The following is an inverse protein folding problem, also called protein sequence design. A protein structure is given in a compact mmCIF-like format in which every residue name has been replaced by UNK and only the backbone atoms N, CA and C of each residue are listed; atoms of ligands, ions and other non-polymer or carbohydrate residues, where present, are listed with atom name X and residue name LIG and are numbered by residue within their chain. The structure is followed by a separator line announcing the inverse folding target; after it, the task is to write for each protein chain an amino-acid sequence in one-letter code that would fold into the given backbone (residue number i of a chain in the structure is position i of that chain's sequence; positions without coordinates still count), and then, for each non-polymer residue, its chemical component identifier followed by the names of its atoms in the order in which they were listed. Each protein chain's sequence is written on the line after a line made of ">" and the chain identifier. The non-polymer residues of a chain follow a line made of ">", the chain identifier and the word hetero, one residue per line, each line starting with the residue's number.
data_IF_567485588965
#
_entry.id   IF_567485588965
#
_cell.length_a   1.000
_cell.length_b   1.000
_cell.length_c   1.000
_cell.angle_alpha   90.00
_cell.angle_beta   90.00
_cell.angle_gamma   90.00
#
_symmetry.space_group_name_H-M   'P 1'
#
loop_
_entity.id
_entity.type
_entity.pdbx_description
1 polymer ?
#
# COMPACT_ATOMS: atom_id res chain seq x y z
N UNK A 1 2.58 -64.98 23.11
CA UNK A 1 3.20 -64.23 21.30
C UNK A 1 2.56 -63.24 20.85
N UNK A 2 1.07 -63.54 20.68
CA UNK A 2 -0.18 -62.50 19.69
C UNK A 2 -0.05 -61.25 20.90
N UNK A 3 -0.15 -61.35 22.52
CA UNK A 3 -0.85 -59.83 22.70
C UNK A 3 0.42 -59.16 22.78
N UNK A 4 1.53 -59.00 23.15
CA UNK A 4 2.91 -58.54 22.53
C UNK A 4 2.75 -58.07 21.28
N UNK A 5 2.53 -58.60 20.52
CA UNK A 5 2.41 -57.63 18.88
C UNK A 5 1.02 -57.00 18.91
N UNK A 6 0.45 -57.19 19.73
CA UNK A 6 -0.70 -56.04 19.53
C UNK A 6 -0.75 -54.66 20.35
N UNK A 7 0.25 -55.03 21.37
CA UNK A 7 0.78 -53.77 22.47
C UNK A 7 1.81 -53.14 21.90
N UNK A 8 2.81 -53.38 20.86
CA UNK A 8 3.32 -52.78 20.37
C UNK A 8 2.68 -51.88 18.81
N UNK A 9 2.08 -52.25 18.42
CA UNK A 9 1.57 -51.68 17.44
C UNK A 9 0.50 -50.53 17.53
N UNK A 10 -0.05 -50.92 18.97
CA UNK A 10 -0.89 -49.74 19.58
C UNK A 10 0.39 -48.37 20.20
N UNK A 11 1.22 -49.22 20.64
CA UNK A 11 2.38 -47.82 20.91
C UNK A 11 2.66 -46.97 19.88
N UNK A 12 3.00 -47.99 18.67
CA UNK A 12 3.64 -47.15 17.40
C UNK A 12 2.65 -46.25 16.45
N UNK A 13 0.95 -46.52 16.95
CA UNK A 13 0.10 -45.72 16.87
C UNK A 13 0.05 -44.05 17.37
N UNK A 14 0.06 -44.70 18.32
CA UNK A 14 0.42 -43.24 19.51
C UNK A 14 0.96 -42.19 19.33
N UNK A 15 2.92 -42.90 18.78
CA UNK A 15 3.65 -42.20 18.28
C UNK A 15 4.12 -41.37 17.04
N UNK A 16 2.48 -41.68 15.89
CA UNK A 16 2.24 -41.28 15.08
C UNK A 16 1.44 -40.27 15.36
N UNK A 17 0.83 -39.67 16.12
CA UNK A 17 -0.85 -38.74 16.39
C UNK A 17 0.31 -37.42 17.18
N UNK A 18 1.32 -37.50 17.06
CA UNK A 18 1.99 -36.46 18.10
C UNK A 18 2.97 -35.73 17.11
N UNK A 19 2.78 -35.99 15.70
CA UNK A 19 3.68 -35.08 14.41
C UNK A 19 2.32 -34.04 13.43
N UNK A 20 1.58 -33.88 14.01
CA UNK A 20 0.81 -32.91 13.53
C UNK A 20 0.44 -31.36 14.27
N UNK A 21 1.62 -31.35 15.20
CA UNK A 21 1.41 -29.85 15.45
C UNK A 21 2.37 -29.05 14.57
N UNK A 22 0.99 -29.20 13.43
CA UNK A 22 1.45 -27.75 12.29
C UNK A 22 1.78 -26.79 13.15
N UNK A 23 3.43 -26.80 13.31
CA UNK A 23 3.99 -25.02 13.50
C UNK A 23 3.06 -23.96 12.49
N UNK A 24 2.28 -23.44 12.71
CA UNK A 24 1.97 -22.39 12.43
C UNK A 24 2.81 -21.19 12.68
N UNK A 25 4.42 -21.35 11.90
CA UNK A 25 4.88 -20.31 12.04
C UNK A 25 4.70 -19.00 11.39
N UNK A 26 3.72 -18.14 11.83
CA UNK A 26 3.92 -17.08 11.71
C UNK A 26 4.84 -16.59 11.07
N UNK A 27 5.20 -16.43 9.47
CA UNK A 27 6.14 -16.01 8.77
C UNK A 27 6.54 -14.46 9.73
N UNK A 28 7.49 -14.19 10.66
CA UNK A 28 7.98 -12.87 11.29
C UNK A 28 8.51 -12.60 9.72
N UNK A 29 7.33 -11.55 8.87
CA UNK A 29 7.96 -10.49 8.28
C UNK A 29 9.03 -9.80 8.23
N UNK A 30 10.64 -10.39 8.08
CA UNK A 30 11.70 -9.66 8.32
C UNK A 30 11.37 -8.15 8.21
N UNK A 31 11.11 -7.34 9.61
CA UNK A 31 10.94 -5.79 9.42
C UNK A 31 11.98 -5.42 8.74
N UNK A 32 11.73 -4.76 7.57
CA UNK A 32 12.57 -4.22 6.76
C UNK A 32 12.55 -3.03 6.83
N UNK A 33 13.75 -2.40 6.91
CA UNK A 33 14.25 -1.21 7.77
C UNK A 33 13.97 -0.10 6.67
N UNK A 34 13.39 1.09 7.26
CA UNK A 34 13.26 2.12 6.65
C UNK A 34 15.19 2.71 6.82
N UNK A 35 15.42 3.15 5.24
CA UNK A 35 16.78 4.36 5.22
C UNK A 35 16.47 5.24 4.59
N UNK A 36 17.26 6.29 5.37
CA UNK A 36 16.94 7.52 4.52
C UNK A 36 18.10 7.83 3.63
N UNK A 37 18.14 7.40 2.52
CA UNK A 37 19.06 8.08 1.68
C UNK A 37 20.25 9.32 1.65
N UNK A 38 18.96 10.53 1.62
CA UNK A 38 19.15 11.65 1.47
C UNK A 38 18.35 12.57 2.37
N UNK A 39 19.04 13.73 2.43
CA UNK A 39 18.25 14.89 2.95
C UNK A 39 19.36 16.22 3.13
N UNK A 40 18.81 17.46 3.23
CA UNK A 40 19.27 17.99 3.43
C UNK A 40 19.97 18.45 4.70
N UNK A 41 19.17 17.86 5.81
CA UNK A 41 19.39 17.86 7.03
C UNK A 41 18.86 16.49 7.92
N UNK A 42 19.15 16.41 9.08
CA UNK A 42 18.05 15.58 10.06
C UNK A 42 18.83 15.78 11.40
N UNK A 43 17.90 16.38 12.60
CA UNK A 43 18.09 16.08 13.86
C UNK A 43 17.11 15.27 14.57
N UNK A 44 17.46 15.17 15.81
CA UNK A 44 16.59 14.44 17.19
C UNK A 44 15.52 15.98 17.59
N UNK A 45 14.75 15.78 17.40
CA UNK A 45 13.44 16.89 18.11
C UNK A 45 12.30 16.65 18.91
N UNK A 46 12.13 16.76 20.80
CA UNK A 46 11.09 16.22 21.41
C UNK A 46 9.70 17.05 20.65
N UNK A 47 8.57 16.33 20.55
CA UNK A 47 7.37 17.07 20.45
C UNK A 47 6.75 15.89 21.59
N UNK A 48 5.90 16.98 22.32
CA UNK A 48 4.92 16.58 23.69
C UNK A 48 5.92 15.65 24.13
N UNK A 49 6.83 15.08 24.18
CA UNK A 49 7.37 13.86 25.15
C UNK A 49 7.53 12.60 24.00
N UNK A 50 7.49 12.74 23.08
CA UNK A 50 7.85 11.76 22.18
C UNK A 50 9.48 11.93 21.10
N UNK A 51 10.00 11.09 20.96
CA UNK A 51 11.26 11.29 20.25
C UNK A 51 11.40 11.28 18.47
N UNK A 52 11.00 12.56 17.71
CA UNK A 52 11.38 12.09 16.54
C UNK A 52 12.31 12.73 16.09
N UNK A 53 12.55 11.93 14.34
CA UNK A 53 13.53 12.65 13.58
C UNK A 53 13.18 13.59 12.66
N UNK A 54 13.31 14.85 12.98
CA UNK A 54 12.93 15.42 11.80
C UNK A 54 13.99 15.73 10.47
N UNK A 55 13.79 15.13 9.42
CA UNK A 55 13.98 15.47 8.29
C UNK A 55 13.69 16.30 7.44
N UNK A 56 14.56 17.27 6.56
CA UNK A 56 14.63 18.77 6.44
C UNK A 56 15.22 18.36 4.66
N UNK A 57 13.89 18.57 3.30
CA UNK A 57 14.29 17.55 1.99
C UNK A 57 15.13 18.80 0.96
N UNK A 58 14.97 18.20 0.29
CA UNK A 58 14.19 16.97 -0.43
C UNK A 58 14.94 15.75 0.32
N UNK A 59 14.08 15.16 0.94
CA UNK A 59 14.26 13.66 1.60
C UNK A 59 13.98 12.93 1.09
N UNK A 60 14.73 11.84 0.89
CA UNK A 60 14.36 10.66 0.00
C UNK A 60 14.83 9.29 1.12
N UNK A 61 13.57 8.50 1.46
CA UNK A 61 13.59 7.23 2.00
C UNK A 61 12.83 6.24 1.39
N UNK A 62 13.96 5.29 1.60
CA UNK A 62 13.80 3.84 0.83
C UNK A 62 13.28 2.72 2.30
N UNK A 63 11.83 2.19 1.69
CA UNK A 63 11.55 0.99 2.80
C UNK A 63 10.84 -0.32 1.78
N UNK A 64 11.72 -1.21 1.74
CA UNK A 64 11.60 -2.09 0.88
C UNK A 64 11.81 -1.53 -0.66
N UNK A 65 11.48 -1.76 -1.26
CA UNK A 65 11.11 -1.23 -2.74
C UNK A 65 10.25 0.16 -3.23
N UNK A 66 10.07 0.73 -1.82
CA UNK A 66 9.13 1.98 -2.11
C UNK A 66 10.27 2.90 -1.67
N UNK A 67 10.27 3.70 -2.35
CA UNK A 67 10.43 5.13 -2.16
C UNK A 67 9.48 6.10 -2.00
N UNK A 68 9.83 6.91 -0.92
CA UNK A 68 9.10 7.97 0.24
C UNK A 68 10.28 9.11 -0.59
N UNK A 69 9.51 10.51 -1.01
CA UNK A 69 10.02 11.63 -1.49
C UNK A 69 9.46 12.93 -0.93
N UNK A 70 10.10 14.01 0.02
CA UNK A 70 9.31 14.70 0.52
C UNK A 70 9.85 15.88 1.05
N UNK A 71 9.37 17.05 1.17
CA UNK A 71 10.34 18.58 1.50
C UNK A 71 10.26 18.62 2.95
N UNK A 72 9.74 17.62 3.53
CA UNK A 72 10.00 17.92 5.19
C UNK A 72 9.27 16.54 5.72
N UNK A 73 9.96 15.31 7.18
CA UNK A 73 9.33 14.48 7.58
C UNK A 73 9.51 14.37 8.87
N UNK A 74 8.70 14.08 9.40
CA UNK A 74 8.68 13.72 11.29
C UNK A 74 8.64 11.80 11.29
N UNK A 75 9.54 11.50 11.58
CA UNK A 75 9.65 10.40 11.92
C UNK A 75 9.90 10.07 13.17
N UNK A 76 9.26 9.14 13.87
CA UNK A 76 9.13 8.48 14.79
C UNK A 76 9.67 7.36 14.64
N UNK A 77 10.42 6.93 15.40
CA UNK A 77 11.45 5.31 15.56
C UNK A 77 10.78 4.15 16.70
N UNK A 78 9.93 4.95 17.46
CA UNK A 78 9.08 3.97 18.86
C UNK A 78 7.92 3.46 18.11
N UNK A 79 7.01 4.25 17.39
CA UNK A 79 5.83 4.07 16.56
C UNK A 79 6.01 3.53 15.40
N UNK A 80 7.37 3.86 14.48
CA UNK A 80 7.22 3.25 13.13
C UNK A 80 7.06 4.34 12.66
N UNK A 81 6.00 5.53 12.55
CA UNK A 81 5.35 6.22 11.76
C UNK A 81 6.05 7.54 11.13
N UNK A 82 5.84 7.53 10.18
CA UNK A 82 6.48 8.60 9.52
C UNK A 82 5.76 10.10 8.68
N UNK A 83 5.15 10.81 9.38
CA UNK A 83 5.07 12.00 8.62
C UNK A 83 5.06 13.05 7.85
N UNK A 84 4.81 12.89 6.70
CA UNK A 84 5.84 13.71 5.53
C UNK A 84 4.99 14.82 4.79
N UNK A 85 5.06 15.97 4.33
CA UNK A 85 4.75 16.96 3.88
C UNK A 85 5.71 17.90 2.54
N UNK A 86 4.68 18.21 1.87
CA UNK A 86 5.68 19.56 0.87
C UNK A 86 6.08 18.31 -0.40
N UNK A 87 5.66 18.50 -1.60
CA UNK A 87 6.13 17.63 -2.76
C UNK A 87 6.03 15.92 -2.26
N UNK A 88 5.14 15.60 -2.14
CA UNK A 88 4.89 14.02 -1.25
C UNK A 88 4.54 13.34 -2.27
N UNK A 89 5.66 12.25 -2.46
CA UNK A 89 5.63 11.49 -3.64
C UNK A 89 5.85 10.02 -3.05
N UNK A 90 5.27 8.88 -3.05
CA UNK A 90 5.75 7.67 -3.49
C UNK A 90 5.78 7.11 -4.96
N UNK A 91 6.91 6.09 -5.31
CA UNK A 91 7.47 5.44 -6.41
C UNK A 91 7.73 3.90 -5.83
N UNK A 92 6.99 3.51 -6.50
CA UNK A 92 7.03 1.54 -6.53
C UNK A 92 6.87 1.20 -7.88
N UNK A 93 7.88 0.53 -8.10
CA UNK A 93 8.36 -0.07 -9.41
C UNK A 93 7.87 1.39 -10.71
N UNK A 94 6.40 0.97 -11.56
CA UNK A 94 6.24 2.11 -12.45
C UNK A 94 4.50 2.81 -11.77
N UNK A 95 4.37 2.79 -10.54
CA UNK A 95 3.28 3.32 -10.15
C UNK A 95 4.16 4.80 -9.10
N UNK A 96 3.39 6.00 -9.39
CA UNK A 96 3.80 7.16 -9.20
C UNK A 96 2.99 7.45 -8.29
N UNK A 97 2.92 8.23 -6.73
CA UNK A 97 1.52 8.70 -6.24
C UNK A 97 2.36 10.10 -5.60
N UNK A 98 0.89 10.84 -5.63
CA UNK A 98 1.52 12.13 -5.16
C UNK A 98 0.36 12.57 -4.71
N UNK A 99 0.88 13.73 -3.53
CA UNK A 99 0.02 14.75 -2.57
C UNK A 99 0.50 15.68 -1.75
N UNK A 100 0.25 16.41 -1.03
CA UNK A 100 0.36 17.79 -0.18
C UNK A 100 0.73 17.14 1.30
N UNK A 101 0.66 15.94 1.61
CA UNK A 101 0.80 15.06 2.76
C UNK A 101 0.44 13.40 3.01
N UNK A 102 0.98 13.09 3.25
CA UNK A 102 1.34 11.16 4.08
C UNK A 102 1.27 11.20 5.13
N UNK A 103 0.73 10.00 5.66
CA UNK A 103 1.06 9.48 7.11
C UNK A 103 1.60 7.92 6.45
N UNK A 104 2.83 7.50 7.00
CA UNK A 104 3.13 6.54 6.17
C UNK A 104 3.32 5.46 7.66
N UNK A 105 2.74 4.91 7.89
CA UNK A 105 2.48 3.57 8.89
C UNK A 105 3.56 2.12 8.47
N UNK A 106 4.87 2.37 8.99
CA UNK A 106 5.90 1.65 8.31
C UNK A 106 5.66 0.20 8.64
N UNK A 107 5.18 -0.46 9.68
CA UNK A 107 5.01 -2.08 10.21
C UNK A 107 3.54 -2.53 9.38
N UNK A 108 3.00 -1.48 9.26
CA UNK A 108 1.86 -2.28 8.05
C UNK A 108 1.86 -1.76 6.87
N UNK A 109 3.13 -1.73 6.62
CA UNK A 109 3.27 -1.05 4.93
C UNK A 109 1.81 -0.13 4.52
N UNK A 110 1.33 0.65 5.13
CA UNK A 110 0.51 1.34 4.25
C UNK A 110 0.66 3.11 4.10
N UNK A 111 0.34 3.46 3.43
CA UNK A 111 0.60 4.78 3.12
C UNK A 111 -0.96 5.49 2.90
N UNK A 112 -0.83 6.42 3.61
CA UNK A 112 -2.39 7.32 3.45
C UNK A 112 -2.13 8.62 3.16
N UNK A 113 -2.34 8.89 1.78
CA UNK A 113 -2.40 10.23 1.19
C UNK A 113 -3.57 10.83 2.20
N UNK A 114 -3.10 12.38 2.09
CA UNK A 114 -4.47 13.48 1.78
C UNK A 114 -3.99 14.37 1.72
N UNK A 115 -4.84 15.43 1.20
CA UNK A 115 -4.49 16.82 0.28
C UNK A 115 -5.74 17.02 -0.60
N UNK A 116 -5.54 18.12 -1.04
CA UNK A 116 -6.57 18.74 -2.13
C UNK A 116 -6.60 18.04 -3.02
N UNK A 117 -5.35 17.37 -3.86
CA UNK A 117 -5.24 16.13 -4.63
C UNK A 117 -4.42 15.68 -4.47
N UNK A 118 -4.93 14.25 -4.29
CA UNK A 118 -4.02 13.05 -4.38
C UNK A 118 -4.25 12.41 -5.91
N UNK A 119 -2.61 12.20 -6.35
CA UNK A 119 -2.89 11.82 -7.71
C UNK A 119 -2.14 10.09 -7.57
N UNK A 120 -2.37 9.03 -8.23
CA UNK A 120 -1.86 7.95 -8.51
C UNK A 120 -1.51 7.63 -10.43
N UNK A 121 -0.53 7.69 -10.92
CA UNK A 121 -0.02 7.63 -12.39
C UNK A 121 0.54 6.14 -12.41
N UNK A 122 -0.29 4.91 -13.10
CA UNK A 122 0.27 3.77 -13.30
C UNK A 122 1.23 3.84 -14.73
N UNK A 123 2.10 2.44 -14.79
CA UNK A 123 2.68 2.75 -16.12
C UNK A 123 2.10 2.98 -17.45
N UNK A 124 1.00 2.78 -17.45
CA UNK A 124 0.12 2.62 -18.71
C UNK A 124 -0.73 4.69 -19.17
N UNK A 125 -0.30 5.55 -18.27
CA UNK A 125 -0.30 7.14 -18.06
C UNK A 125 -1.98 7.13 -17.55
N UNK A 126 -2.53 6.26 -17.15
CA UNK A 126 -3.75 6.10 -16.93
C UNK A 126 -3.75 7.10 -15.24
N UNK A 127 -4.53 8.13 -14.85
CA UNK A 127 -4.41 8.98 -13.92
C UNK A 127 -5.36 9.04 -12.75
N UNK A 128 -5.36 8.50 -11.49
CA UNK A 128 -6.53 8.70 -10.90
C UNK A 128 -6.15 9.81 -9.89
N UNK A 129 -7.35 10.50 -9.55
CA UNK A 129 -7.48 11.99 -8.65
C UNK A 129 -8.52 11.86 -7.89
N UNK A 130 -8.13 11.96 -6.57
CA UNK A 130 -8.93 11.69 -5.50
C UNK A 130 -8.38 12.85 -4.38
N UNK A 131 -8.96 13.12 -3.08
CA UNK A 131 -8.62 13.56 -1.72
C UNK A 131 -8.12 12.77 -0.49
N UNK A 132 -8.13 11.83 -0.79
CA UNK A 132 -8.32 10.27 0.18
C UNK A 132 -7.69 8.96 -0.42
N UNK A 133 -6.28 8.46 -0.73
CA UNK A 133 -6.41 7.53 -0.87
C UNK A 133 -5.09 6.91 0.42
N UNK A 134 -5.21 5.42 0.58
CA UNK A 134 -4.59 4.55 1.23
C UNK A 134 -4.00 3.90 -0.01
N UNK A 135 -2.58 3.16 0.18
CA UNK A 135 -1.90 2.91 -0.52
C UNK A 135 -1.24 1.85 0.40
N UNK A 136 -1.08 0.13 0.35
CA UNK A 136 -0.56 -1.33 0.41
C UNK A 136 0.92 -1.37 -0.34
N UNK A 137 1.82 -0.97 0.24
CA UNK A 137 2.89 -0.96 -0.86
C UNK A 137 3.70 -2.24 -0.69
N UNK A 138 3.39 -3.33 -0.06
CA UNK A 138 3.33 -4.70 0.48
C UNK A 138 2.83 -5.31 -0.64
N UNK A 139 1.32 -4.88 -1.10
CA UNK A 139 0.29 -5.88 -1.85
C UNK A 139 0.11 -4.80 -3.17
N UNK A 140 0.64 -3.78 -2.99
CA UNK A 140 0.58 -2.87 -4.13
C UNK A 140 -0.94 -2.51 -4.66
N UNK A 141 -1.65 -2.17 -3.52
CA UNK A 141 -2.91 -2.09 -3.62
C UNK A 141 -3.35 -0.29 -3.07
N UNK A 142 -4.19 0.37 -3.52
CA UNK A 142 -4.53 1.67 -4.13
C UNK A 142 -5.90 1.34 -3.66
N UNK A 143 -6.67 1.90 -2.28
CA UNK A 143 -7.91 2.50 -2.18
C UNK A 143 -8.27 3.32 -2.01
N UNK A 144 -9.49 4.45 -3.01
CA UNK A 144 -9.73 5.74 -2.83
C UNK A 144 -10.88 5.59 -2.19
N UNK A 145 -11.43 6.80 -1.13
CA UNK A 145 -12.70 6.95 -0.51
C UNK A 145 -13.41 8.19 -1.24
N UNK A 146 -14.43 8.82 -0.75
CA UNK A 146 -15.15 10.06 -0.61
C UNK A 146 -14.97 10.65 -2.11
N UNK A 147 -15.05 10.04 -3.28
CA UNK A 147 -15.09 10.14 -4.57
C UNK A 147 -13.66 10.05 -5.09
N UNK A 148 -13.22 9.67 -6.49
CA UNK A 148 -12.49 9.68 -7.59
C UNK A 148 -12.36 9.51 -8.78
N UNK A 149 -11.76 10.20 -9.46
CA UNK A 149 -12.07 10.65 -11.28
C UNK A 149 -10.42 9.83 -11.99
N UNK A 150 -10.93 8.73 -12.44
CA UNK A 150 -9.48 8.73 -13.29
C UNK A 150 -10.02 8.81 -14.60
N UNK A 151 -9.12 9.13 -15.32
CA UNK A 151 -8.22 9.09 -16.93
C UNK A 151 -7.58 8.42 -17.33
N UNK A 152 -7.79 7.75 -18.50
CA UNK A 152 -7.03 6.76 -18.71
C UNK A 152 -6.16 7.58 -20.45
N UNK A 153 -5.16 6.87 -20.74
CA UNK A 153 -4.14 7.68 -21.97
C UNK A 153 -5.34 8.05 -23.31
N UNK A 154 -6.53 7.48 -23.38
CA UNK A 154 -6.84 7.68 -24.42
C UNK A 154 -8.53 8.97 -24.52
N UNK A 155 -8.27 9.30 -22.90
CA UNK A 155 -9.35 10.71 -22.59
C UNK A 155 -10.51 10.36 -22.35
N UNK A 156 -10.68 8.99 -21.71
CA UNK A 156 -11.71 8.43 -21.05
C UNK A 156 -11.45 8.55 -19.60
N UNK A 157 -13.53 8.91 -19.01
CA UNK A 157 -13.13 9.42 -18.00
C UNK A 157 -14.00 8.03 -17.21
N UNK A 158 -13.90 8.27 -15.32
CA UNK A 158 -14.20 7.14 -14.96
C UNK A 158 -14.57 7.87 -13.78
N UNK A 159 -15.46 7.81 -12.97
CA UNK A 159 -15.74 8.83 -12.01
C UNK A 159 -16.28 8.05 -10.98
N UNK A 160 -16.37 7.46 -9.63
CA UNK A 160 -16.87 6.33 -8.66
C UNK A 160 -16.72 7.44 -7.54
N UNK A 161 -17.93 7.05 -6.56
CA UNK A 161 -17.07 7.40 -4.90
C UNK A 161 -16.65 6.06 -4.49
N UNK A 162 -16.08 5.34 -5.04
CA UNK A 162 -14.99 4.35 -4.20
C UNK A 162 -14.47 3.64 -5.32
N UNK A 163 -12.79 3.30 -4.86
CA UNK A 163 -12.29 2.11 -5.53
C UNK A 163 -11.21 1.72 -5.31
N UNK A 164 -10.69 0.74 -6.29
CA UNK A 164 -9.41 0.56 -5.73
C UNK A 164 -8.24 0.29 -7.53
N UNK A 165 -6.79 0.33 -6.89
CA UNK A 165 -6.45 -0.49 -8.39
C UNK A 165 -5.19 -1.01 -7.67
N UNK A 166 -5.00 -2.32 -8.30
CA UNK A 166 -4.52 -3.21 -8.23
C UNK A 166 -3.44 -3.01 -9.06
N UNK A 167 -1.75 -2.77 -9.26
CA UNK A 167 -0.95 -2.19 -9.64
C UNK A 167 -0.16 -3.62 -10.41
N UNK A 168 -0.30 -4.88 -9.59
CA UNK A 168 0.08 -5.88 -10.03
C UNK A 168 -0.53 -6.76 -11.18
N UNK A 169 -1.57 -6.31 -11.57
CA UNK A 169 -2.88 -6.81 -12.33
C UNK A 169 -3.23 -5.36 -12.96
N UNK A 170 -2.78 -4.75 -12.90
CA UNK A 170 -3.49 -2.84 -13.78
C UNK A 170 -4.64 -2.81 -13.58
N UNK A 171 -5.58 -3.15 -12.38
CA UNK A 171 -6.98 -3.36 -12.52
C UNK A 171 -7.10 -2.36 -12.26
N UNK A 172 -7.83 -1.23 -12.50
CA UNK A 172 -9.34 -0.58 -11.58
C UNK A 172 -10.58 -1.51 -11.12
N UNK A 173 -10.90 -0.99 -10.01
CA UNK A 173 -12.23 -1.52 -9.75
C UNK A 173 -13.09 -0.34 -9.31
N UNK A 174 -13.95 0.65 -9.73
CA UNK A 174 -14.80 1.70 -8.91
C UNK A 174 -16.03 0.93 -8.77
N UNK A 175 -16.69 1.71 -7.81
CA UNK A 175 -17.91 1.50 -6.88
C UNK A 175 -18.51 2.42 -6.47
N UNK A 176 -19.99 2.73 -6.58
CA UNK A 176 -21.12 3.41 -5.97
C UNK A 176 -21.07 4.66 -7.13
N UNK A 177 -21.93 4.96 -7.58
CA UNK A 177 -22.16 6.11 -8.31
C UNK A 177 -21.28 6.08 -9.72
N UNK A 178 -20.92 4.91 -10.26
CA UNK A 178 -19.80 5.02 -11.68
C UNK A 178 -20.47 5.70 -12.36
N UNK A 179 -19.48 6.48 -12.91
CA UNK A 179 -20.44 7.10 -13.97
C UNK A 179 -18.41 7.20 -15.41
N UNK A 180 -19.05 6.45 -16.62
CA UNK A 180 -18.23 6.53 -17.24
C UNK A 180 -18.25 7.25 -18.83
N UNK A 181 -16.97 8.41 -19.41
CA UNK A 181 -17.11 9.45 -20.14
C UNK A 181 -16.45 8.99 -21.34
N UNK A 182 -16.79 8.42 -22.23
CA UNK A 182 -16.13 8.50 -23.49
C UNK A 182 -16.59 9.32 -24.70
N UNK A 183 -16.25 9.55 -25.48
CA UNK A 183 -16.45 10.33 -27.09
C UNK A 183 -17.53 10.64 -27.20
N UNK A 184 -17.98 8.66 -27.25
CA UNK A 184 -19.23 8.59 -27.89
C UNK A 184 -20.59 8.11 -26.93
N UNK A 185 -19.79 8.07 -25.95
CA UNK A 185 -20.80 6.46 -24.93
C UNK A 185 -20.81 7.48 -23.29
N UNK A 186 -22.36 7.58 -22.57
CA UNK A 186 -21.59 7.71 -21.48
C UNK A 186 -22.52 6.83 -20.53
N UNK A 187 -21.87 5.79 -19.90
CA UNK A 187 -22.38 4.90 -18.66
C UNK A 187 -22.79 4.65 -17.62
N UNK A 188 -23.40 4.85 -16.65
CA UNK A 188 -23.96 4.97 -15.56
C UNK A 188 -24.19 3.88 -15.16
N UNK A 189 -23.54 3.32 -14.27
CA UNK A 189 -23.45 1.86 -13.19
C UNK A 189 -23.28 2.02 -11.72
N UNK A 190 -23.28 0.71 -11.25
CA UNK A 190 -22.92 0.39 -9.25
C UNK A 190 -21.60 -0.17 -9.25
N UNK A 191 -21.09 -0.47 -10.45
CA UNK A 191 -19.68 -1.04 -9.99
C UNK A 191 -19.37 -1.31 -11.58
N UNK A 192 -17.98 -0.89 -12.15
CA UNK A 192 -17.21 -0.98 -13.40
C UNK A 192 -15.59 -1.47 -13.19
N UNK A 193 -15.36 -2.28 -13.65
CA UNK A 193 -13.87 -2.61 -14.11
C UNK A 193 -13.31 -2.23 -15.00
N UNK A 194 -12.16 -2.12 -14.89
CA UNK A 194 -11.54 -1.17 -15.93
C UNK A 194 -9.49 -1.90 -15.71
N UNK A 195 -9.70 -2.71 -16.74
CA UNK A 195 -8.11 -3.15 -17.02
C UNK A 195 -7.56 -2.71 -18.06
N UNK A 196 -6.18 -2.35 -17.78
CA UNK A 196 -5.21 -1.37 -18.66
C UNK A 196 -4.66 -2.57 -20.13
N UNK A 197 -4.45 -3.98 -19.34
CA UNK A 197 -3.91 -4.25 -21.09
C UNK A 197 -4.47 -5.08 -21.58
N UNK A 198 -5.60 -4.38 -21.50
CA UNK A 198 -6.45 -5.58 -22.33
C UNK A 198 -7.19 -4.47 -23.78
N UNK A 199 -6.25 -3.34 -24.08
CA UNK A 199 -6.10 -2.55 -25.29
C UNK A 199 -4.68 -2.88 -26.32
#
# INVERSE_FOLDING_TARGET
>A
MRLLKKLTLILACLVLCFSSVAQNQKQETKDSLVVLLSSKSAQMVDVEGARYRKVVGPARFLHNNTYLICDTALWNVETQIIDAWGNVSILQEETVLTSDNLKYLVDDNLAQFRGSVVQLTDKDHNTLRTRHLDYNTQDSVAVFMNGGSMRDKDGQIIESRNGTYDSKIKKFTFQNDVNMFTDSIFVKTRELVYESDLN
#
